data_IF_754371065149
#
_entry.id   IF_754371065149
#
_cell.length_a   1.000
_cell.length_b   1.000
_cell.length_c   1.000
_cell.angle_alpha   90.00
_cell.angle_beta   90.00
_cell.angle_gamma   90.00
#
_symmetry.space_group_name_H-M   'P 1'
#
loop_
_entity.id
_entity.type
_entity.pdbx_description
1 polymer ?
#
# COMPACT_ATOMS: atom_id res chain seq x y z
N UNK A 1 -7.39 -22.32 21.03
CA UNK A 1 -6.97 -20.70 21.05
C UNK A 1 -8.60 -20.13 20.49
N UNK A 2 -9.49 -20.64 19.54
CA UNK A 2 -10.81 -19.69 19.21
C UNK A 2 -11.44 -20.01 19.73
N UNK A 3 -11.91 -21.23 21.03
CA UNK A 3 -13.36 -21.41 21.42
C UNK A 3 -13.47 -20.61 22.68
N UNK A 4 -12.45 -19.87 22.96
CA UNK A 4 -12.38 -18.87 24.35
C UNK A 4 -13.15 -17.64 23.76
N UNK A 5 -12.75 -16.94 22.88
CA UNK A 5 -13.54 -15.51 22.25
C UNK A 5 -14.95 -16.07 21.94
N UNK A 6 -15.10 -17.14 21.33
CA UNK A 6 -16.82 -18.05 21.05
C UNK A 6 -17.45 -17.79 22.18
N UNK A 7 -17.25 -18.70 23.08
CA UNK A 7 -17.66 -18.34 24.29
C UNK A 7 -18.02 -17.19 25.34
N UNK A 8 -17.65 -16.49 25.48
CA UNK A 8 -17.58 -15.10 25.58
C UNK A 8 -18.21 -13.97 24.82
N UNK A 9 -18.60 -14.50 23.49
CA UNK A 9 -19.10 -13.78 22.38
C UNK A 9 -17.83 -12.46 22.38
N UNK A 10 -16.78 -12.80 22.31
CA UNK A 10 -15.87 -11.69 22.10
C UNK A 10 -15.00 -12.26 20.54
N UNK A 11 -15.95 -12.67 19.04
CA UNK A 11 -14.98 -13.29 18.23
C UNK A 11 -15.64 -12.79 17.45
N UNK A 12 -16.14 -10.94 17.85
CA UNK A 12 -15.95 -10.24 16.86
C UNK A 12 -14.94 -9.38 16.31
N UNK A 13 -14.86 -9.13 14.93
CA UNK A 13 -13.77 -8.49 14.63
C UNK A 13 -13.78 -7.21 15.00
N UNK A 14 -12.99 -6.24 15.45
CA UNK A 14 -12.65 -5.22 15.84
C UNK A 14 -12.50 -3.69 14.70
N UNK A 15 -12.05 -4.25 13.51
CA UNK A 15 -11.46 -3.14 12.25
C UNK A 15 -12.83 -3.29 11.38
N UNK A 16 -14.02 -4.75 11.03
CA UNK A 16 -15.35 -4.67 10.35
C UNK A 16 -16.71 -4.81 10.98
N UNK A 17 -16.60 -5.40 12.29
CA UNK A 17 -17.84 -5.60 13.14
C UNK A 17 -18.34 -6.76 12.81
N UNK A 18 -17.79 -8.02 12.38
CA UNK A 18 -18.12 -8.83 11.57
C UNK A 18 -17.72 -9.71 12.67
N UNK A 19 -18.48 -11.51 12.64
CA UNK A 19 -18.07 -12.14 13.39
C UNK A 19 -16.99 -12.88 12.44
N UNK A 20 -15.84 -13.68 13.81
CA UNK A 20 -14.91 -14.00 13.43
C UNK A 20 -15.47 -15.93 13.35
N UNK A 21 -15.90 -16.49 12.30
CA UNK A 21 -16.45 -17.91 11.90
C UNK A 21 -15.46 -19.43 12.22
N UNK A 22 -14.46 -18.92 11.71
CA UNK A 22 -13.23 -20.00 12.11
C UNK A 22 -12.30 -19.81 12.59
N UNK A 23 -11.50 -20.39 13.16
CA UNK A 23 -9.97 -20.57 13.79
C UNK A 23 -9.03 -19.55 12.64
N UNK A 24 -9.19 -20.73 11.65
CA UNK A 24 -8.19 -20.50 10.73
C UNK A 24 -8.21 -18.49 10.03
N UNK A 25 -9.21 -17.62 10.34
CA UNK A 25 -9.65 -16.39 9.71
C UNK A 25 -9.11 -15.72 11.17
N UNK A 26 -8.68 -16.11 12.59
CA UNK A 26 -8.81 -14.88 13.68
C UNK A 26 -6.95 -14.98 13.33
N UNK A 27 -7.26 -13.64 13.70
CA UNK A 27 -5.68 -12.95 14.01
C UNK A 27 -5.61 -11.79 15.34
N UNK A 28 -4.62 -12.04 16.18
CA UNK A 28 -4.55 -11.23 17.19
C UNK A 28 -3.77 -9.87 16.65
N UNK A 29 -4.19 -9.05 16.73
CA UNK A 29 -3.42 -7.52 16.03
C UNK A 29 -3.69 -6.11 17.24
N UNK A 30 -2.91 -5.10 17.50
CA UNK A 30 -3.09 -3.86 18.24
C UNK A 30 -4.08 -2.99 17.76
N UNK A 31 -4.78 -2.35 18.15
CA UNK A 31 -5.43 -1.02 17.62
C UNK A 31 -4.41 -0.27 17.66
N UNK A 32 -3.83 0.21 18.38
CA UNK A 32 -2.27 0.77 18.04
C UNK A 32 -1.27 0.41 17.47
N UNK A 33 -0.44 0.78 16.95
CA UNK A 33 1.12 0.90 16.86
C UNK A 33 2.13 1.02 17.94
N UNK A 34 2.43 -0.09 18.75
CA UNK A 34 3.29 -0.47 19.82
C UNK A 34 5.15 0.13 19.22
N UNK A 35 5.33 -0.59 18.28
CA UNK A 35 6.72 -0.42 17.41
C UNK A 35 6.85 1.25 17.32
N UNK A 36 8.47 1.68 17.50
CA UNK A 36 8.30 2.90 17.66
C UNK A 36 7.58 4.04 18.00
N UNK A 37 6.50 3.30 19.01
CA UNK A 37 5.36 4.29 20.15
C UNK A 37 6.24 4.54 21.87
N UNK A 38 5.67 2.95 21.95
CA UNK A 38 5.78 2.81 23.41
C UNK A 38 5.79 1.64 23.37
N UNK A 39 6.97 0.71 24.36
CA UNK A 39 6.90 -0.96 24.62
C UNK A 39 5.87 -1.11 25.88
N UNK A 40 4.64 -0.02 25.98
CA UNK A 40 3.69 -0.61 27.00
C UNK A 40 2.79 -0.92 26.37
N UNK A 41 2.02 -0.20 25.17
CA UNK A 41 1.59 -0.29 23.87
C UNK A 41 1.22 -2.18 23.84
N UNK A 42 2.70 -2.61 24.20
CA UNK A 42 2.46 -3.78 22.91
C UNK A 42 1.52 -4.77 24.56
N UNK A 43 2.18 -4.35 25.84
CA UNK A 43 1.61 -5.34 27.24
C UNK A 43 0.00 -4.93 27.15
N UNK A 44 0.11 -3.47 26.93
CA UNK A 44 -1.50 -3.51 27.36
C UNK A 44 -2.78 -4.36 26.83
N UNK A 45 -3.44 -4.96 27.35
CA UNK A 45 -4.22 -6.01 27.24
C UNK A 45 -5.10 -5.05 26.58
N UNK A 46 -6.08 -3.72 26.76
CA UNK A 46 -7.08 -3.02 26.35
C UNK A 46 -6.36 -2.34 24.79
N UNK A 47 -4.92 -2.80 24.52
CA UNK A 47 -4.70 -2.93 23.26
C UNK A 47 -4.93 -3.57 22.51
N UNK A 48 -4.86 -4.52 22.97
CA UNK A 48 -5.17 -5.69 22.09
C UNK A 48 -6.01 -6.36 21.57
N UNK A 49 -6.59 -6.96 20.26
CA UNK A 49 -8.11 -7.19 19.75
C UNK A 49 -7.73 -8.01 19.08
N UNK A 50 -8.98 -8.66 18.70
CA UNK A 50 -9.15 -10.01 17.13
C UNK A 50 -9.71 -9.06 16.19
N UNK A 51 -9.42 -9.63 15.12
CA UNK A 51 -9.71 -9.48 13.73
C UNK A 51 -9.76 -10.79 12.65
N UNK A 52 -10.22 -10.21 11.80
CA UNK A 52 -9.76 -11.16 10.71
C UNK A 52 -8.31 -11.07 10.04
N UNK A 53 -7.56 -12.20 9.81
CA UNK A 53 -6.51 -12.51 8.91
C UNK A 53 -6.66 -11.38 7.79
N UNK A 54 -7.22 -11.02 6.89
CA UNK A 54 -7.85 -10.37 5.84
C UNK A 54 -8.11 -8.80 6.34
N UNK A 55 -8.47 -8.67 7.51
CA UNK A 55 -8.39 -7.15 8.08
C UNK A 55 -7.17 -6.81 9.03
N UNK A 56 -6.70 -7.83 9.46
CA UNK A 56 -5.27 -7.43 9.96
C UNK A 56 -4.23 -6.58 9.27
N UNK A 57 -4.04 -5.30 9.19
CA UNK A 57 -3.31 -4.78 8.36
C UNK A 57 -2.08 -4.21 9.00
N UNK A 58 -1.41 -4.81 8.24
CA UNK A 58 0.10 -4.11 8.98
C UNK A 58 0.51 -2.68 9.20
N UNK A 59 0.57 -2.48 10.31
CA UNK A 59 1.05 -1.09 10.60
C UNK A 59 1.91 -0.51 9.83
N UNK A 60 1.35 -0.32 8.70
CA UNK A 60 3.14 0.53 7.66
C UNK A 60 3.45 1.89 8.72
N UNK A 61 4.81 1.89 9.08
CA UNK A 61 5.62 2.68 9.74
C UNK A 61 6.03 3.06 8.49
N UNK A 62 5.66 4.18 7.55
CA UNK A 62 6.32 5.08 7.09
C UNK A 62 6.86 6.15 7.74
N UNK A 63 8.35 5.03 7.95
CA UNK A 63 9.14 5.91 9.01
C UNK A 63 9.69 6.88 7.96
N UNK A 64 9.77 8.17 8.60
CA UNK A 64 10.45 9.33 8.26
C UNK A 64 11.67 8.77 7.92
N UNK A 65 12.98 8.12 8.67
CA UNK A 65 13.81 7.81 8.72
C UNK A 65 13.99 6.92 7.09
N UNK A 66 13.57 6.12 6.18
CA UNK A 66 13.39 5.60 4.57
C UNK A 66 13.63 6.80 4.03
N UNK A 67 13.12 7.84 4.07
CA UNK A 67 12.87 8.77 3.07
C UNK A 67 14.30 9.79 2.95
N UNK A 68 14.22 9.41 1.30
CA UNK A 68 16.02 10.14 1.08
C UNK A 68 15.75 11.07 1.05
N UNK A 69 15.99 12.39 1.98
CA UNK A 69 16.20 13.55 2.52
C UNK A 69 17.54 14.43 1.75
N UNK A 70 17.56 15.15 0.89
CA UNK A 70 19.14 15.47 0.66
C UNK A 70 19.11 16.75 1.25
N UNK A 71 20.44 17.79 0.41
CA UNK A 71 20.82 18.85 0.97
C UNK A 71 19.54 19.83 0.77
N UNK A 72 19.77 21.04 1.38
CA UNK A 72 18.78 22.22 0.66
C UNK A 72 19.40 22.62 -0.59
N UNK A 73 17.51 22.74 -1.52
CA UNK A 73 17.43 22.50 -3.04
C UNK A 73 18.19 21.07 -3.74
N UNK A 74 17.96 19.87 -3.14
CA UNK A 74 18.18 19.11 -3.83
C UNK A 74 16.93 18.06 -3.41
N UNK A 75 16.90 16.95 -4.01
CA UNK A 75 15.87 15.74 -4.13
C UNK A 75 15.87 14.69 -4.51
N UNK A 76 16.00 13.16 -4.11
CA UNK A 76 16.20 12.31 -4.32
C UNK A 76 14.96 11.59 -6.14
N UNK A 77 15.83 10.73 -6.82
CA UNK A 77 15.76 10.68 -7.78
C UNK A 77 15.85 8.83 -7.98
N UNK A 78 14.33 8.37 -8.10
CA UNK A 78 14.05 6.62 -8.11
C UNK A 78 15.01 6.09 -9.38
N UNK A 79 14.87 6.97 -10.49
CA UNK A 79 15.80 5.81 -11.22
C UNK A 79 17.10 6.05 -11.78
N UNK A 80 17.89 6.95 -11.36
CA UNK A 80 19.04 6.81 -11.10
C UNK A 80 20.03 7.08 -10.00
N UNK A 81 19.24 6.45 -9.11
CA UNK A 81 19.39 6.72 -7.55
C UNK A 81 20.55 7.88 -6.84
N UNK A 82 19.91 8.91 -7.52
CA UNK A 82 21.05 10.18 -6.94
C UNK A 82 19.86 11.36 -7.19
N UNK A 83 20.67 12.14 -5.93
CA UNK A 83 19.90 13.40 -5.80
C UNK A 83 20.73 14.33 -6.91
N UNK A 84 19.47 15.10 -7.32
CA UNK A 84 19.54 15.90 -7.97
C UNK A 84 19.09 17.59 -7.21
N UNK A 85 18.90 18.87 -8.38
CA UNK A 85 18.62 20.14 -7.73
C UNK A 85 16.72 19.97 -8.09
N UNK A 86 16.17 20.40 -7.17
CA UNK A 86 14.58 20.68 -6.99
C UNK A 86 14.18 20.99 -8.32
N UNK A 87 14.54 22.22 -8.83
CA UNK A 87 14.36 22.69 -10.25
C UNK A 87 14.58 21.59 -11.34
N UNK A 88 15.14 20.39 -11.41
CA UNK A 88 14.98 19.37 -12.08
C UNK A 88 13.98 18.46 -11.88
N UNK A 89 12.88 18.80 -11.20
CA UNK A 89 11.99 17.99 -10.90
C UNK A 89 10.30 18.89 -11.14
N UNK A 90 9.45 18.02 -11.42
CA UNK A 90 8.34 18.72 -11.64
C UNK A 90 7.45 18.50 -10.32
N UNK A 91 6.27 19.86 -10.28
CA UNK A 91 5.63 19.60 -8.68
C UNK A 91 4.83 18.49 -9.00
N UNK A 92 4.52 17.55 -7.82
CA UNK A 92 3.34 16.66 -7.46
C UNK A 92 3.04 17.14 -6.69
N UNK A 93 2.22 17.54 -5.92
CA UNK A 93 1.44 17.91 -5.02
C UNK A 93 1.21 16.52 -3.63
N UNK A 94 0.35 15.48 -3.99
CA UNK A 94 0.28 14.05 -3.63
C UNK A 94 2.03 13.50 -3.15
N UNK A 95 2.80 13.98 -3.14
CA UNK A 95 3.61 13.50 -2.82
C UNK A 95 4.29 14.25 -1.29
N UNK A 96 5.18 13.61 -0.28
CA UNK A 96 5.72 14.34 0.82
C UNK A 96 6.38 15.65 0.76
N UNK A 97 7.38 15.13 -0.26
CA UNK A 97 7.87 16.72 -0.74
C UNK A 97 7.82 17.60 -1.71
N UNK A 98 6.35 17.62 -2.20
CA UNK A 98 5.69 18.18 -3.19
C UNK A 98 6.47 17.57 -4.67
N UNK A 99 7.28 16.67 -4.79
CA UNK A 99 8.26 16.79 -5.98
C UNK A 99 7.99 15.51 -6.65
N UNK A 100 7.81 15.24 -7.95
CA UNK A 100 7.67 13.87 -8.78
C UNK A 100 8.99 12.89 -8.18
N UNK A 101 9.07 11.52 -8.46
CA UNK A 101 9.86 10.49 -8.63
C UNK A 101 10.96 10.93 -8.89
N UNK A 102 10.58 11.33 -10.35
CA UNK A 102 11.73 11.21 -11.71
C UNK A 102 11.84 12.70 -12.13
N UNK A 103 12.69 12.96 -12.61
CA UNK A 103 13.01 14.35 -12.62
C UNK A 103 12.61 14.65 -14.06
N UNK A 104 12.66 15.73 -14.85
CA UNK A 104 11.96 16.10 -16.29
C UNK A 104 12.28 15.50 -17.35
N UNK A 105 13.83 15.03 -17.75
CA UNK A 105 14.58 14.70 -18.58
C UNK A 105 13.72 12.87 -18.42
N UNK A 106 14.07 12.25 -17.14
CA UNK A 106 13.14 10.62 -17.06
C UNK A 106 11.97 10.96 -17.53
N UNK A 107 11.20 12.01 -17.24
CA UNK A 107 9.67 11.25 -17.72
C UNK A 107 9.66 12.50 -19.06
N UNK A 108 10.31 12.52 -19.76
CA UNK A 108 10.58 12.80 -21.36
C UNK A 108 10.87 11.46 -21.75
N UNK A 109 11.85 10.98 -21.63
CA UNK A 109 12.63 9.49 -21.95
C UNK A 109 11.47 8.41 -21.80
N UNK A 110 10.68 8.24 -20.00
CA UNK A 110 9.92 7.34 -20.46
C UNK A 110 8.96 7.46 -21.22
N UNK A 111 8.25 8.94 -21.42
CA UNK A 111 6.84 9.25 -22.13
C UNK A 111 7.39 8.56 -23.86
N UNK A 112 8.55 8.98 -24.21
CA UNK A 112 9.07 8.03 -25.59
C UNK A 112 9.30 7.05 -25.85
N UNK A 113 9.35 6.25 -24.43
CA UNK A 113 9.36 4.75 -24.45
C UNK A 113 7.49 4.40 -24.38
N UNK A 114 6.77 4.91 -23.68
CA UNK A 114 5.59 4.17 -24.13
C UNK A 114 4.35 4.30 -24.83
N UNK A 115 5.27 5.20 -25.78
CA UNK A 115 4.41 5.64 -27.42
C UNK A 115 5.14 4.38 -28.45
N UNK A 116 5.57 3.26 -28.07
CA UNK A 116 6.50 2.35 -28.74
C UNK A 116 6.21 1.20 -28.58
N UNK A 117 5.64 0.75 -27.52
CA UNK A 117 5.10 -0.35 -26.94
C UNK A 117 3.38 -0.82 -26.90
N UNK A 118 2.66 0.04 -27.23
CA UNK A 118 1.23 0.11 -26.59
C UNK A 118 0.34 -0.02 -27.97
N UNK A 119 1.22 0.31 -29.13
CA UNK A 119 -0.24 0.14 -29.89
C UNK A 119 -0.32 -1.07 -31.11
N UNK A 120 0.44 -2.24 -30.72
CA UNK A 120 1.06 -3.53 -31.33
C UNK A 120 -0.52 -4.43 -30.93
N UNK A 121 -0.94 -4.43 -29.91
CA UNK A 121 -1.57 -5.73 -28.87
C UNK A 121 -3.14 -5.33 -28.73
N UNK A 122 -3.93 -4.60 -30.11
CA UNK A 122 -4.87 -4.13 -30.09
C UNK A 122 -5.52 -4.49 -31.10
N UNK A 123 -5.99 -5.45 -31.85
CA UNK A 123 -6.19 -6.57 -33.17
C UNK A 123 -7.14 -7.29 -31.77
N UNK A 124 -7.97 -6.89 -31.46
CA UNK A 124 -9.21 -8.16 -30.89
C UNK A 124 -9.57 -8.52 -32.23
N UNK A 125 -9.69 -9.84 -32.66
CA UNK A 125 -9.88 -10.70 -33.48
C UNK A 125 -11.69 -10.75 -33.16
N UNK A 126 -12.96 -9.66 -33.47
CA UNK A 126 -14.21 -10.30 -33.32
C UNK A 126 -14.63 -11.43 -34.44
N UNK A 127 -14.10 -12.79 -33.54
CA UNK A 127 -15.25 -13.50 -34.27
C UNK A 127 -16.93 -13.29 -34.29
N UNK A 128 -17.25 -13.43 -35.56
CA UNK A 128 -18.98 -13.52 -35.83
C UNK A 128 -19.33 -15.19 -34.71
N UNK A 129 -20.47 -14.64 -33.35
CA UNK A 129 -20.98 -15.47 -33.07
C UNK A 129 -22.27 -16.15 -34.23
N UNK A 130 -21.83 -17.83 -34.18
CA UNK A 130 -22.70 -18.14 -35.12
C UNK A 130 -24.26 -18.19 -34.33
N UNK A 131 -25.26 -17.68 -34.81
CA UNK A 131 -26.50 -18.10 -34.22
C UNK A 131 -26.92 -19.15 -34.87
N UNK A 132 -27.37 -20.04 -34.04
CA UNK A 132 -28.42 -21.63 -34.39
C UNK A 132 -29.79 -20.96 -34.96
N UNK A 133 -30.09 -21.06 -35.54
CA UNK A 133 -31.57 -21.46 -36.09
C UNK A 133 -31.94 -23.17 -35.94
N UNK A 134 -32.87 -23.02 -35.25
CA UNK A 134 -33.76 -23.78 -35.03
C UNK A 134 -35.05 -23.28 -34.37
#
# INVERSE_FOLDING_TARGET
MFDLPQRHNENTCFRCGEKIESAAELSIEHKQPWLDVSANLFWDLSNVALSHGRCNTVDRHYSIKTRKIGLEGEAWRNGRKAFLPVAAFVRARARWNGLAAHCRTCKKEQRGRCFGSYSANRRRTTTPSARQLV
#
